data_IF_138416270521
#
_entry.id   IF_138416270521
#
_cell.length_a   1.000
_cell.length_b   1.000
_cell.length_c   1.000
_cell.angle_alpha   90.00
_cell.angle_beta   90.00
_cell.angle_gamma   90.00
#
_symmetry.space_group_name_H-M   'P 1'
#
loop_
_entity.id
_entity.type
_entity.pdbx_description
1 polymer ?
#
# COMPACT_ATOMS: atom_id res chain seq x y z
N UNK A 1 10.49 -54.93 -36.46
CA UNK A 1 10.98 -54.50 -35.49
C UNK A 1 10.95 -53.40 -35.14
N UNK A 2 10.34 -52.30 -34.62
CA UNK A 2 10.57 -50.69 -34.58
C UNK A 2 10.05 -50.43 -32.85
N UNK A 3 11.49 -49.86 -32.60
CA UNK A 3 11.54 -49.30 -31.04
C UNK A 3 11.96 -47.80 -31.20
N UNK A 4 11.23 -46.64 -31.69
CA UNK A 4 11.76 -45.27 -31.48
C UNK A 4 11.11 -44.63 -30.12
N UNK A 5 12.12 -44.61 -29.73
CA UNK A 5 12.13 -43.80 -28.05
C UNK A 5 11.98 -42.34 -28.71
N UNK A 6 10.68 -41.59 -27.74
CA UNK A 6 10.38 -40.16 -27.42
C UNK A 6 9.47 -39.97 -26.78
N UNK A 7 9.49 -39.18 -25.43
CA UNK A 7 10.15 -37.80 -25.28
C UNK A 7 9.00 -37.47 -24.12
N UNK A 8 9.48 -37.03 -22.99
CA UNK A 8 8.83 -36.01 -22.08
C UNK A 8 7.72 -34.60 -22.66
N UNK A 9 6.81 -34.89 -22.56
CA UNK A 9 6.42 -33.08 -22.51
C UNK A 9 6.28 -32.34 -21.34
N UNK A 10 6.68 -32.04 -20.22
CA UNK A 10 6.83 -31.22 -19.45
C UNK A 10 5.78 -30.17 -19.92
N UNK A 11 4.78 -29.71 -19.69
CA UNK A 11 3.15 -28.73 -19.73
C UNK A 11 3.74 -27.95 -19.05
N UNK A 12 4.40 -26.53 -19.82
CA UNK A 12 3.95 -24.99 -19.12
C UNK A 12 3.24 -24.85 -19.04
N UNK A 13 3.24 -24.82 -17.59
CA UNK A 13 2.09 -24.11 -16.74
C UNK A 13 1.88 -22.44 -17.51
N UNK A 14 0.62 -21.97 -18.39
CA UNK A 14 0.62 -20.80 -18.37
C UNK A 14 0.40 -19.71 -17.46
N UNK A 15 0.24 -18.72 -18.43
CA UNK A 15 0.08 -16.95 -17.53
C UNK A 15 -0.43 -16.94 -16.89
N UNK A 16 -2.13 -17.27 -16.39
CA UNK A 16 -3.20 -17.43 -16.10
C UNK A 16 -3.65 -17.80 -14.78
N UNK A 17 -2.87 -19.16 -15.02
CA UNK A 17 -2.69 -19.88 -13.69
C UNK A 17 -1.53 -19.65 -12.45
N UNK A 18 -0.72 -18.67 -13.34
CA UNK A 18 0.11 -17.97 -12.63
C UNK A 18 -0.09 -16.55 -11.20
N UNK A 19 -1.01 -16.30 -12.49
CA UNK A 19 -1.22 -14.87 -11.71
C UNK A 19 -2.72 -15.44 -10.36
N UNK A 20 -3.62 -16.68 -10.78
CA UNK A 20 -4.58 -16.84 -9.86
C UNK A 20 -3.64 -17.37 -8.35
N UNK A 21 -2.32 -18.35 -9.06
CA UNK A 21 -1.28 -18.20 -7.47
C UNK A 21 -1.19 -17.46 -6.48
N UNK A 22 -0.85 -16.19 -7.40
CA UNK A 22 -0.10 -15.00 -7.36
C UNK A 22 -1.43 -14.05 -6.11
N UNK A 23 -2.41 -14.19 -6.38
CA UNK A 23 -3.25 -13.12 -6.05
C UNK A 23 -4.06 -14.33 -4.42
N UNK A 24 -3.88 -15.48 -4.58
CA UNK A 24 -4.19 -16.68 -3.44
C UNK A 24 -3.34 -16.69 -2.41
N UNK A 25 -2.28 -16.38 -3.09
CA UNK A 25 -0.84 -15.87 -1.86
C UNK A 25 -0.99 -14.38 -1.20
N UNK A 26 -0.89 -13.77 -2.16
CA UNK A 26 -1.69 -11.91 -1.50
C UNK A 26 -2.79 -12.21 -0.66
N UNK A 27 -4.10 -12.53 -0.77
CA UNK A 27 -5.13 -12.99 -0.10
C UNK A 27 -4.38 -13.84 1.22
N UNK A 28 -3.76 -14.80 1.57
CA UNK A 28 -3.32 -15.80 2.85
C UNK A 28 -2.49 -15.14 3.30
N UNK A 29 -1.91 -13.93 2.62
CA UNK A 29 -0.59 -12.58 3.45
C UNK A 29 -1.91 -12.03 4.20
N UNK A 30 -2.54 -11.48 3.82
CA UNK A 30 -3.50 -10.24 4.59
C UNK A 30 -4.24 -10.92 5.29
N UNK A 31 -4.73 -12.26 5.52
CA UNK A 31 -5.47 -13.31 6.38
C UNK A 31 -4.20 -13.26 7.59
N UNK A 32 -2.66 -13.42 7.39
CA UNK A 32 -2.41 -13.94 8.13
C UNK A 32 -1.76 -12.70 8.72
N UNK A 33 -1.47 -11.50 8.30
CA UNK A 33 -1.27 -10.30 8.73
C UNK A 33 -1.88 -9.22 9.42
N UNK A 34 -3.05 -10.42 9.64
CA UNK A 34 -4.12 -9.64 10.66
C UNK A 34 -4.56 -10.78 11.98
N UNK A 35 -4.07 -11.94 11.34
CA UNK A 35 -4.47 -13.01 12.57
C UNK A 35 -3.21 -12.73 13.66
N UNK A 36 -2.08 -12.67 13.21
CA UNK A 36 -0.82 -13.19 13.52
C UNK A 36 0.16 -11.57 14.17
N UNK A 37 -0.14 -10.79 13.09
CA UNK A 37 0.55 -9.67 13.30
C UNK A 37 2.43 -9.49 12.36
N UNK A 38 3.25 -9.11 12.64
CA UNK A 38 4.38 -9.11 11.93
C UNK A 38 5.45 -9.99 12.50
N UNK A 39 5.08 -9.61 14.06
CA UNK A 39 6.30 -10.69 14.78
C UNK A 39 5.44 -12.63 14.63
N UNK A 40 4.02 -12.32 14.41
CA UNK A 40 4.11 -13.51 14.41
C UNK A 40 3.85 -14.34 12.86
N UNK A 41 4.20 -13.25 12.21
CA UNK A 41 3.77 -13.64 10.51
C UNK A 41 4.53 -15.27 10.00
N UNK A 42 3.57 -16.32 9.56
CA UNK A 42 4.71 -17.39 9.06
C UNK A 42 4.26 -17.42 7.83
N UNK A 43 4.72 -17.61 6.98
CA UNK A 43 4.98 -18.07 5.14
C UNK A 43 4.51 -19.49 5.37
N UNK A 44 5.09 -20.52 6.20
CA UNK A 44 4.05 -21.61 6.04
C UNK A 44 2.43 -22.10 6.56
N UNK A 45 2.35 -20.81 7.41
CA UNK A 45 0.47 -20.54 7.06
C UNK A 45 0.06 -19.73 5.98
N UNK A 46 0.81 -19.35 5.50
CA UNK A 46 0.13 -18.64 4.26
C UNK A 46 0.55 -19.97 3.12
N UNK A 47 1.64 -20.25 2.86
CA UNK A 47 1.80 -21.34 2.23
C UNK A 47 0.63 -22.67 1.92
N UNK A 48 0.69 -22.73 3.24
CA UNK A 48 -0.67 -23.56 3.65
C UNK A 48 -2.36 -23.53 2.56
N UNK A 49 -2.11 -22.05 3.35
CA UNK A 49 -3.65 -21.25 3.29
C UNK A 49 -4.08 -21.03 1.41
N UNK A 50 -3.02 -21.05 0.74
CA UNK A 50 -2.58 -20.24 0.00
C UNK A 50 -2.51 -22.03 -1.34
N UNK A 51 -2.08 -22.51 -0.57
CA UNK A 51 -1.81 -24.43 -1.84
C UNK A 51 -1.14 -24.13 -2.17
N UNK A 52 0.15 -23.26 -1.85
CA UNK A 52 1.33 -22.74 -2.58
C UNK A 52 2.77 -23.26 -2.35
N UNK A 53 3.81 -23.62 -2.60
CA UNK A 53 5.16 -24.23 -2.29
C UNK A 53 5.89 -22.83 -2.01
N UNK A 54 6.47 -23.02 -0.74
CA UNK A 54 7.37 -21.77 -0.44
C UNK A 54 8.03 -21.59 -1.64
N UNK A 55 9.14 -22.12 -2.44
CA UNK A 55 9.44 -22.17 -3.32
C UNK A 55 8.79 -21.20 -4.71
N UNK A 56 7.59 -21.34 -5.02
CA UNK A 56 6.71 -20.62 -5.36
C UNK A 56 6.51 -19.28 -4.94
N UNK A 57 6.57 -18.75 -3.64
CA UNK A 57 6.25 -17.73 -2.83
C UNK A 57 7.70 -16.72 -3.16
N UNK A 58 8.58 -17.30 -2.83
CA UNK A 58 10.59 -16.58 -3.13
C UNK A 58 10.16 -16.33 -4.50
N UNK A 59 10.19 -16.98 -5.31
CA UNK A 59 9.75 -16.98 -7.11
C UNK A 59 9.31 -15.52 -7.35
N UNK A 60 8.45 -14.72 -6.16
CA UNK A 60 7.45 -13.81 -6.83
C UNK A 60 8.05 -12.32 -5.90
N UNK A 61 8.45 -12.76 -4.63
CA UNK A 61 8.70 -11.68 -3.78
C UNK A 61 10.40 -11.85 -3.31
N UNK A 62 11.59 -10.77 -3.33
CA UNK A 62 12.73 -10.78 -2.98
C UNK A 62 12.95 -10.60 -1.42
N UNK A 63 11.65 -10.07 -0.88
CA UNK A 63 11.77 -10.65 0.49
C UNK A 63 10.14 -10.93 1.28
N UNK A 64 9.82 -11.88 2.21
CA UNK A 64 8.94 -11.63 3.17
C UNK A 64 8.03 -10.82 3.32
N UNK A 65 8.74 -9.07 3.52
CA UNK A 65 8.14 -7.67 4.06
C UNK A 65 8.28 -7.71 2.87
N UNK A 66 8.50 -7.76 1.32
CA UNK A 66 7.91 -7.21 0.09
C UNK A 66 6.81 -7.73 -0.35
N UNK A 67 6.75 -9.14 -0.09
CA UNK A 67 5.19 -10.08 0.21
C UNK A 67 4.32 -9.01 1.26
N UNK A 68 4.69 -8.80 2.19
CA UNK A 68 3.61 -8.54 2.66
C UNK A 68 3.09 -6.76 2.46
N UNK A 69 4.23 -5.97 2.08
CA UNK A 69 3.72 -4.75 1.55
C UNK A 69 2.80 -5.00 0.27
N UNK A 70 3.34 -5.74 -0.78
CA UNK A 70 2.22 -6.04 -2.01
C UNK A 70 0.83 -6.50 -1.91
N UNK A 71 0.89 -7.12 -0.91
CA UNK A 71 -0.34 -7.67 0.15
C UNK A 71 -1.16 -6.59 0.15
N UNK A 72 -0.62 -5.73 0.94
CA UNK A 72 -1.40 -4.23 1.59
C UNK A 72 -1.77 -3.38 0.45
N UNK A 73 -0.69 -3.12 -0.21
CA UNK A 73 -1.21 -2.39 -1.37
C UNK A 73 -2.03 -2.59 -2.55
N UNK A 74 -2.25 -4.04 -2.76
CA UNK A 74 -3.23 -4.75 -3.35
C UNK A 74 -4.92 -4.05 -2.57
N UNK A 75 -4.17 -3.73 -1.56
CA UNK A 75 -6.05 -3.34 -0.88
C UNK A 75 -6.21 -1.98 -1.06
N UNK A 76 -5.43 -1.55 -1.48
CA UNK A 76 -5.77 -0.03 -2.08
C UNK A 76 -6.23 0.58 -2.60
N UNK A 77 -7.28 1.06 -3.19
CA UNK A 77 -8.17 1.35 -4.31
C UNK A 77 -7.33 2.44 -4.77
N UNK A 78 -7.54 2.85 -6.47
CA UNK A 78 -7.30 3.83 -6.82
C UNK A 78 -7.22 5.38 -6.28
N UNK A 79 -6.92 6.11 -6.51
CA UNK A 79 -7.75 7.83 -5.91
C UNK A 79 -8.62 8.03 -6.64
N UNK A 80 -10.00 8.46 -6.07
CA UNK A 80 -11.12 9.33 -7.01
C UNK A 80 -10.52 10.16 -7.25
N UNK A 81 -11.45 10.73 -8.19
CA UNK A 81 -11.00 11.96 -8.91
C UNK A 81 -11.51 13.21 -7.86
N UNK A 82 -10.71 14.13 -7.17
CA UNK A 82 -10.93 15.05 -5.99
C UNK A 82 -11.71 16.21 -6.51
N UNK A 83 -11.88 16.42 -7.75
CA UNK A 83 -12.81 17.60 -8.53
C UNK A 83 -12.09 18.71 -8.47
N UNK A 84 -12.77 20.04 -7.97
CA UNK A 84 -12.18 21.40 -8.71
C UNK A 84 -11.42 21.74 -7.21
N UNK A 85 -11.93 21.27 -6.29
CA UNK A 85 -11.97 22.59 -4.55
C UNK A 85 -10.39 21.57 -4.32
N UNK A 86 -9.41 22.08 -3.92
CA UNK A 86 -8.47 22.14 -3.09
C UNK A 86 -8.34 21.48 -2.39
N UNK A 87 -9.13 21.23 -1.06
CA UNK A 87 -9.57 20.40 -0.36
C UNK A 87 -9.60 18.82 -0.39
N UNK A 88 -10.72 18.68 -1.42
CA UNK A 88 -10.97 17.51 -2.06
C UNK A 88 -9.96 17.07 -2.91
N UNK A 89 -9.05 18.09 -3.65
CA UNK A 89 -8.02 17.49 -4.17
C UNK A 89 -6.88 16.58 -3.43
N UNK A 90 -6.64 17.67 -2.35
CA UNK A 90 -5.54 16.88 -1.43
C UNK A 90 -6.43 15.77 -0.94
N UNK A 91 -7.29 15.82 -0.74
CA UNK A 91 -7.83 14.57 0.32
C UNK A 91 -8.30 12.95 -0.70
N UNK A 92 -8.33 13.28 -2.23
CA UNK A 92 -8.41 12.44 -3.03
C UNK A 92 -6.96 11.51 -3.48
N UNK A 93 -6.04 12.28 -2.50
CA UNK A 93 -4.74 11.43 -3.22
C UNK A 93 -4.56 10.45 -1.41
N UNK A 94 -4.98 10.81 -0.47
CA UNK A 94 -4.57 9.90 1.04
C UNK A 94 -5.91 9.29 1.60
N UNK A 95 -6.95 9.21 0.88
CA UNK A 95 -8.40 8.71 1.54
C UNK A 95 -8.29 7.72 1.29
N UNK A 96 -7.86 7.09 0.00
CA UNK A 96 -7.62 5.17 -0.14
C UNK A 96 -7.23 5.10 1.03
N UNK A 97 -5.74 5.73 1.97
CA UNK A 97 -5.70 4.79 2.75
C UNK A 97 -6.55 4.51 4.18
N UNK A 98 -7.10 6.29 4.18
CA UNK A 98 -8.24 6.03 4.95
C UNK A 98 -9.53 4.92 4.83
N UNK A 99 -10.25 4.82 3.63
CA UNK A 99 -10.79 3.51 3.22
C UNK A 99 -10.44 2.23 3.89
N UNK A 100 -9.18 2.19 2.68
CA UNK A 100 -8.56 0.98 3.62
C UNK A 100 -8.61 0.19 5.03
N UNK A 101 -8.21 1.26 5.66
CA UNK A 101 -7.78 1.34 7.07
C UNK A 101 -9.21 0.92 7.56
N UNK A 102 -10.36 1.77 7.31
CA UNK A 102 -11.74 1.49 8.11
C UNK A 102 -12.85 0.24 7.43
N UNK A 103 -11.93 -0.86 6.15
CA UNK A 103 -12.36 -1.72 5.95
C UNK A 103 -12.00 -3.06 6.34
N UNK A 104 -13.36 -4.13 7.26
CA UNK A 104 -12.40 -5.21 7.62
C UNK A 104 -11.06 -5.64 8.24
N UNK A 105 -10.30 -5.78 7.91
CA UNK A 105 -8.85 -6.34 8.71
C UNK A 105 -7.87 -5.04 8.12
N UNK A 106 -8.24 -4.11 7.34
CA UNK A 106 -6.87 -3.55 6.65
C UNK A 106 -6.28 -2.59 7.45
N UNK A 107 -6.72 -1.82 8.07
CA UNK A 107 -6.12 -1.34 9.12
C UNK A 107 -4.61 -2.46 9.95
N UNK A 108 -5.01 -3.20 10.38
CA UNK A 108 -4.52 -4.48 10.68
C UNK A 108 -3.21 -5.31 9.36
N UNK A 109 -3.34 -5.12 8.35
CA UNK A 109 -2.83 -5.24 7.35
C UNK A 109 -1.66 -3.91 7.11
N UNK A 110 -2.39 -2.71 6.88
CA UNK A 110 -1.86 -1.62 6.98
C UNK A 110 -0.68 -1.64 7.68
N UNK A 111 -0.59 -1.79 9.13
CA UNK A 111 0.07 -1.69 10.15
C UNK A 111 0.99 -2.41 10.06
N UNK A 112 0.59 -4.07 10.11
CA UNK A 112 2.02 -5.38 9.41
C UNK A 112 3.04 -4.89 8.31
N UNK A 113 2.01 -3.94 7.61
CA UNK A 113 2.97 -4.01 6.09
C UNK A 113 4.06 -2.46 6.62
N UNK A 114 3.82 -1.26 7.57
CA UNK A 114 4.09 -0.49 7.72
C UNK A 114 5.51 -1.42 8.72
N UNK A 115 5.56 -1.86 9.30
CA UNK A 115 6.09 -2.77 10.23
C UNK A 115 7.40 -3.95 9.56
N UNK A 116 6.82 -4.19 8.20
CA UNK A 116 7.60 -4.90 8.08
C UNK A 116 8.42 -4.07 6.59
N UNK A 117 8.04 -2.73 6.39
CA UNK A 117 8.84 -1.50 5.36
C UNK A 117 9.45 -0.83 6.23
N UNK A 118 9.42 -1.06 7.77
CA UNK A 118 10.79 -0.14 8.63
C UNK A 118 11.95 -1.80 8.79
N UNK A 119 11.49 -2.91 9.50
CA UNK A 119 12.77 -3.56 9.77
C UNK A 119 13.01 -4.82 8.32
N UNK A 120 12.71 -4.50 6.94
CA UNK A 120 12.87 -5.11 5.81
C UNK A 120 13.54 -3.93 4.40
N UNK A 121 14.48 -4.20 4.07
CA UNK A 121 15.07 -3.19 3.23
C UNK A 121 14.30 -2.79 1.59
N UNK A 122 13.74 -4.03 1.38
CA UNK A 122 13.25 -4.38 0.05
C UNK A 122 12.03 -4.31 0.28
N UNK A 123 11.17 -4.48 1.63
CA UNK A 123 10.14 -4.09 1.66
C UNK A 123 9.53 -2.57 1.77
N UNK A 124 10.61 -2.04 2.49
CA UNK A 124 10.59 -0.43 2.71
C UNK A 124 10.89 0.41 0.97
N UNK A 125 11.72 -0.62 0.69
CA UNK A 125 12.05 0.40 -1.19
C UNK A 125 10.58 0.29 -2.13
N UNK A 126 9.85 -0.86 -1.92
CA UNK A 126 8.53 -1.13 -2.22
C UNK A 126 7.02 -0.07 -1.83
N UNK A 127 7.19 0.20 -0.67
CA UNK A 127 6.82 1.24 0.33
C UNK A 127 6.95 2.31 -0.61
N UNK A 128 8.30 2.92 -0.18
CA UNK A 128 8.20 4.34 -0.63
C UNK A 128 8.34 4.66 -2.43
N UNK A 129 8.52 4.07 -3.04
CA UNK A 129 8.36 3.42 -4.67
C UNK A 129 6.76 3.56 -5.15
N UNK A 130 5.54 3.38 -4.35
CA UNK A 130 4.16 3.65 -3.83
C UNK A 130 3.69 4.85 -3.98
N UNK A 131 4.43 5.23 -2.15
CA UNK A 131 4.58 6.41 -2.11
C UNK A 131 4.82 7.61 -2.70
N UNK A 132 5.98 7.41 -3.46
CA UNK A 132 6.86 8.54 -4.40
C UNK A 132 5.56 8.48 -5.76
N UNK A 133 5.04 7.68 -6.29
CA UNK A 133 4.33 7.10 -7.29
C UNK A 133 2.31 8.33 -7.16
N UNK A 134 2.40 7.16 -6.35
CA UNK A 134 0.76 7.70 -6.18
C UNK A 134 0.75 9.07 -5.03
N UNK A 135 1.13 9.30 -4.41
CA UNK A 135 0.88 10.35 -3.06
C UNK A 135 2.07 11.54 -3.70
N UNK A 136 3.16 11.17 -4.02
CA UNK A 136 4.25 12.64 -3.41
C UNK A 136 4.26 13.01 -5.17
N UNK A 137 4.45 12.39 -6.21
CA UNK A 137 4.15 13.13 -6.91
C UNK A 137 3.05 13.78 -7.78
N UNK A 138 1.80 13.23 -7.68
CA UNK A 138 0.69 14.08 -7.55
C UNK A 138 0.49 14.98 -6.69
N UNK A 139 0.61 15.07 -5.73
CA UNK A 139 0.58 16.39 -4.30
C UNK A 139 1.41 17.18 -4.93
N UNK A 140 2.75 16.92 -5.57
CA UNK A 140 3.74 17.93 -5.86
C UNK A 140 2.95 18.96 -6.88
N UNK A 141 3.01 18.43 -7.90
CA UNK A 141 2.09 18.83 -9.22
C UNK A 141 1.23 19.58 -8.88
N UNK A 142 -0.08 19.41 -7.80
CA UNK A 142 -1.25 20.07 -6.86
C UNK A 142 -0.75 20.86 -6.36
N UNK A 143 0.22 20.99 -5.45
CA UNK A 143 0.76 22.33 -4.88
C UNK A 143 1.70 23.61 -5.35
N UNK A 144 2.29 23.32 -7.06
CA UNK A 144 2.30 23.83 -7.56
C UNK A 144 1.66 24.70 -8.61
N UNK A 145 0.89 23.92 -8.85
CA UNK A 145 -0.76 24.75 -9.43
C UNK A 145 -1.47 25.55 -8.63
N UNK A 146 -1.57 25.04 -7.30
CA UNK A 146 -2.51 25.78 -6.15
C UNK A 146 -1.43 27.35 -5.93
N UNK A 147 -0.51 26.92 -5.14
CA UNK A 147 1.18 28.20 -5.23
C UNK A 147 0.74 29.08 -6.36
N UNK A 148 0.76 28.45 -7.91
CA UNK A 148 0.78 29.30 -8.75
C UNK A 148 -0.68 30.16 -9.09
N UNK A 149 -1.50 29.77 -8.59
CA UNK A 149 -2.82 30.31 -7.88
C UNK A 149 -3.11 31.41 -6.88
N UNK A 150 -2.05 31.18 -6.18
CA UNK A 150 -2.32 31.51 -5.10
C UNK A 150 -2.87 31.12 -3.91
N UNK A 151 -3.42 30.09 -4.07
CA UNK A 151 -4.22 29.65 -2.83
C UNK A 151 -3.66 29.36 -1.84
N UNK A 152 -2.37 28.91 -2.01
CA UNK A 152 -1.68 28.47 -1.01
C UNK A 152 -0.03 29.10 -1.26
N UNK A 153 0.91 29.22 0.24
CA UNK A 153 2.28 30.39 0.11
C UNK A 153 2.65 28.95 -1.09
N UNK A 154 4.13 29.61 -1.51
CA UNK A 154 4.68 29.19 -2.67
C UNK A 154 6.39 28.38 -2.02
N UNK A 155 6.68 28.35 -0.17
CA UNK A 155 8.03 28.09 0.23
C UNK A 155 7.23 26.65 0.97
N UNK A 156 6.51 25.80 0.29
CA UNK A 156 6.06 24.53 0.96
C UNK A 156 7.21 23.86 0.88
N UNK A 157 7.51 23.26 1.99
CA UNK A 157 8.15 21.91 1.81
C UNK A 157 7.60 20.88 1.71
N UNK A 158 7.81 19.84 0.65
CA UNK A 158 6.83 18.30 0.77
C UNK A 158 6.87 17.55 1.66
N UNK A 159 8.24 17.66 1.98
CA UNK A 159 8.13 16.44 3.05
C UNK A 159 7.28 17.11 4.67
N UNK A 160 7.99 18.15 4.62
CA UNK A 160 6.63 18.51 5.60
C UNK A 160 5.39 18.28 5.50
N UNK A 161 4.53 18.68 4.14
CA UNK A 161 3.35 18.59 4.19
C UNK A 161 3.36 17.52 3.85
N UNK A 162 3.59 16.01 3.36
CA UNK A 162 3.51 14.63 3.46
C UNK A 162 3.57 14.04 4.47
N UNK A 163 4.04 14.58 6.29
CA UNK A 163 4.22 14.33 7.53
C UNK A 163 3.26 14.91 8.12
N UNK A 164 2.78 16.32 7.57
CA UNK A 164 1.34 16.85 8.24
C UNK A 164 0.02 15.66 7.64
N UNK A 165 0.10 15.42 6.38
CA UNK A 165 -0.76 15.21 5.83
C UNK A 165 -1.16 13.31 6.57
N UNK A 166 -0.08 12.62 6.58
CA UNK A 166 -0.04 11.15 6.80
C UNK A 166 0.62 11.04 8.58
N UNK A 167 1.35 11.83 8.78
CA UNK A 167 2.21 11.29 10.11
C UNK A 167 0.83 10.93 11.17
N UNK A 168 -0.58 12.03 11.42
CA UNK A 168 -1.61 11.88 12.33
C UNK A 168 -1.63 10.13 11.74
N UNK A 169 -2.34 9.69 10.47
CA UNK A 169 -3.05 8.97 9.85
C UNK A 169 -1.71 7.31 10.83
N UNK A 170 -0.68 7.34 10.18
CA UNK A 170 0.57 6.41 10.90
C UNK A 170 0.83 6.59 12.25
N UNK A 171 0.27 7.43 12.94
CA UNK A 171 0.63 7.64 14.61
C UNK A 171 -1.13 6.40 14.78
N UNK A 172 -2.31 6.68 14.23
CA UNK A 172 -3.52 6.08 15.03
C UNK A 172 -3.23 4.84 14.16
N UNK A 173 -2.86 4.47 13.25
CA UNK A 173 -2.81 2.55 12.98
C UNK A 173 -1.50 1.53 13.72
N UNK A 174 -0.69 2.50 14.13
CA UNK A 174 0.98 1.85 14.77
C UNK A 174 0.74 1.94 16.70
N UNK A 175 0.96 3.18 16.53
CA UNK A 175 0.76 3.80 18.19
C UNK A 175 -0.57 3.36 18.50
N UNK A 176 -1.47 4.31 18.28
CA UNK A 176 -3.34 3.98 19.06
C UNK A 176 -3.61 2.14 18.63
N UNK A 177 -3.05 1.77 17.30
CA UNK A 177 -3.36 0.54 17.22
C UNK A 177 -4.90 0.24 16.96
N UNK A 178 -5.49 1.79 16.43
CA UNK A 178 -7.18 1.92 15.72
C UNK A 178 -7.23 2.37 14.48
N UNK A 179 -8.10 2.18 14.07
CA UNK A 179 -8.77 2.20 12.97
C UNK A 179 -9.26 3.67 12.97
N UNK A 180 -8.71 4.59 11.23
CA UNK A 180 -9.33 5.98 11.60
C UNK A 180 -10.85 6.27 11.34
N UNK A 181 -11.33 7.65 11.88
CA UNK A 181 -12.96 8.05 11.96
C UNK A 181 -13.30 8.37 10.30
N UNK A 182 -13.77 9.25 10.38
CA UNK A 182 -14.04 9.16 8.81
C UNK A 182 -13.94 10.61 8.46
N UNK A 183 -13.83 10.68 7.35
CA UNK A 183 -13.34 12.16 7.04
C UNK A 183 -11.83 12.75 7.49
N UNK A 184 -10.93 11.37 7.72
CA UNK A 184 -9.78 11.85 8.43
C UNK A 184 -8.99 12.60 7.95
N UNK A 185 -9.04 11.91 6.55
CA UNK A 185 -7.76 12.74 5.53
C UNK A 185 -8.61 13.84 4.75
N UNK A 186 -9.80 14.32 4.88
CA UNK A 186 -10.53 15.60 4.52
C UNK A 186 -10.06 16.45 5.34
N UNK A 187 -10.34 15.81 7.07
CA UNK A 187 -9.90 17.19 7.72
C UNK A 187 -8.58 17.54 8.07
N UNK A 188 -7.36 16.31 7.65
CA UNK A 188 -5.65 17.05 7.71
C UNK A 188 -5.71 17.68 6.54
N UNK A 189 -6.25 17.12 5.05
CA UNK A 189 -6.43 18.22 4.11
C UNK A 189 -6.87 19.54 4.41
N UNK A 190 -7.85 19.66 5.19
CA UNK A 190 -8.06 20.72 5.54
C UNK A 190 -7.63 21.93 6.63
N UNK A 191 -6.72 21.23 7.52
CA UNK A 191 -5.94 22.12 8.53
C UNK A 191 -4.40 21.80 7.63
N UNK A 192 -4.41 21.17 6.54
CA UNK A 192 -3.16 21.70 5.65
C UNK A 192 -3.28 23.20 5.09
N UNK A 193 -4.21 23.05 4.26
CA UNK A 193 -4.35 24.23 3.89
C UNK A 193 -4.58 25.38 4.50
N UNK A 194 -5.48 25.29 6.07
CA UNK A 194 -5.41 26.50 6.99
C UNK A 194 -4.11 26.71 7.28
N UNK A 195 -3.15 26.19 7.68
CA UNK A 195 -1.36 26.37 7.50
C UNK A 195 -0.87 26.97 6.69
N UNK A 196 -1.22 26.45 5.34
CA UNK A 196 -0.29 27.33 4.46
C UNK A 196 -1.16 28.21 3.22
N UNK A 197 -2.31 28.71 4.10
CA UNK A 197 -3.27 29.68 3.07
C UNK A 197 -2.17 31.18 2.42
N UNK A 198 -2.49 31.22 1.97
CA UNK A 198 -2.37 33.23 1.35
C UNK A 198 -3.33 33.64 2.32
N UNK A 199 -2.65 34.75 3.16
CA UNK A 199 -3.23 35.85 3.46
C UNK A 199 -3.83 37.13 2.38
#
# INVERSE_FOLDING_TARGET
MATTTDGSKTSRKGPTRSEESKAAILEATRVEMAETGWRGFSVDSVAKRASASKQTIYRWWPSIGAMCVDAALALIPDSPDGGRDPQERVTALIVPLEATARTGQGHAVLRVALLAAVDDKEAGEVWRAWIGRDIRQPLRMLLAELAGKKVIRRDFDLDEVLELLLGPLWHRLMIMRAPVREGFCAEQAGNFLRVYATF
#
